data_IF_056534325111
#
_entry.id   IF_056534325111
#
_cell.length_a   1.000
_cell.length_b   1.000
_cell.length_c   1.000
_cell.angle_alpha   90.00
_cell.angle_beta   90.00
_cell.angle_gamma   90.00
#
_symmetry.space_group_name_H-M   'P 1'
#
loop_
_entity.id
_entity.type
_entity.pdbx_description
1 polymer ?
#
# COMPACT_ATOMS: atom_id res chain seq x y z
N UNK A 1 4.03 79.77 -23.52
CA UNK A 1 4.27 80.57 -22.07
C UNK A 1 2.67 79.62 -21.21
N UNK A 2 2.96 78.96 -20.51
CA UNK A 2 3.98 78.20 -19.21
C UNK A 2 4.16 77.00 -19.33
N UNK A 3 5.55 76.80 -19.08
CA UNK A 3 6.44 75.61 -18.46
C UNK A 3 5.78 74.37 -17.94
N UNK A 4 6.75 73.46 -18.11
CA UNK A 4 7.39 72.09 -17.52
C UNK A 4 7.67 72.64 -16.61
N UNK A 5 8.20 71.30 -15.99
CA UNK A 5 8.83 71.13 -14.45
C UNK A 5 7.82 70.61 -13.24
N UNK A 6 7.48 69.76 -12.39
CA UNK A 6 8.84 68.73 -12.22
C UNK A 6 8.72 68.22 -10.81
N UNK A 7 8.44 66.72 -10.62
CA UNK A 7 9.29 66.31 -9.28
C UNK A 7 8.03 65.69 -8.13
N UNK A 8 8.41 64.52 -8.18
CA UNK A 8 8.76 63.41 -6.60
C UNK A 8 7.49 62.95 -6.06
N UNK A 9 7.56 61.62 -6.29
CA UNK A 9 7.61 60.52 -5.72
C UNK A 9 7.43 59.93 -4.27
N UNK A 10 5.74 59.46 -4.18
CA UNK A 10 5.70 58.91 -2.56
C UNK A 10 5.41 57.24 -3.43
N UNK A 11 6.69 56.42 -3.48
CA UNK A 11 6.38 55.02 -2.82
C UNK A 11 5.75 54.57 -1.75
N UNK A 12 4.27 54.20 -1.99
CA UNK A 12 3.73 53.66 -0.91
C UNK A 12 3.40 52.03 -0.57
N UNK A 13 4.69 51.68 -0.41
CA UNK A 13 4.68 50.48 0.15
C UNK A 13 3.34 49.01 0.12
N UNK A 14 4.20 48.11 -1.21
CA UNK A 14 3.27 47.27 -1.68
C UNK A 14 3.46 46.58 0.62
N UNK A 15 2.30 46.49 0.55
CA UNK A 15 1.68 45.02 1.79
C UNK A 15 2.33 44.20 1.49
N UNK A 16 3.04 42.98 1.73
CA UNK A 16 2.81 41.85 1.75
C UNK A 16 1.62 41.26 2.72
N UNK A 17 0.74 41.15 1.82
CA UNK A 17 -0.20 40.52 2.64
C UNK A 17 0.01 38.85 2.51
N UNK A 18 1.34 38.69 3.53
CA UNK A 18 1.73 37.40 4.37
C UNK A 18 0.46 36.65 5.24
N UNK A 19 -1.01 36.22 4.71
CA UNK A 19 -1.56 35.95 5.31
C UNK A 19 -1.27 34.41 5.07
N UNK A 20 -0.30 33.91 6.41
CA UNK A 20 0.13 32.92 6.57
C UNK A 20 -0.79 31.71 6.20
N UNK A 21 -0.72 31.04 4.88
CA UNK A 21 -1.30 29.97 4.87
C UNK A 21 -1.19 28.95 5.95
N UNK A 22 -1.42 29.04 7.42
CA UNK A 22 -1.49 27.64 7.99
C UNK A 22 -2.82 26.82 7.18
N UNK A 23 -1.97 26.22 6.84
CA UNK A 23 -2.35 24.80 5.80
C UNK A 23 -2.50 23.63 7.46
N UNK A 24 -3.85 23.64 8.05
CA UNK A 24 -3.50 22.74 9.06
C UNK A 24 -3.24 21.52 8.71
N UNK A 25 -1.89 21.44 8.93
CA UNK A 25 -1.10 19.94 8.57
C UNK A 25 -1.73 18.81 9.61
N UNK A 26 -2.94 18.89 10.12
CA UNK A 26 -3.95 17.23 10.77
C UNK A 26 -4.52 16.86 9.61
N UNK A 27 -4.98 17.35 8.39
CA UNK A 27 -5.51 16.44 7.75
C UNK A 27 -4.77 15.45 7.14
N UNK A 28 -5.17 13.95 7.41
CA UNK A 28 -4.37 13.13 6.64
C UNK A 28 -4.62 13.20 4.93
N UNK A 29 -3.24 13.02 4.45
CA UNK A 29 -3.09 13.14 3.08
C UNK A 29 -3.90 11.78 2.39
N UNK A 30 -5.16 12.51 1.44
CA UNK A 30 -5.71 11.07 1.35
C UNK A 30 -5.58 10.70 0.50
N UNK A 31 -4.42 10.90 -0.24
CA UNK A 31 -3.91 10.26 -1.31
C UNK A 31 -3.29 8.78 -0.16
N UNK A 32 -2.24 9.17 1.04
CA UNK A 32 -1.03 8.13 1.96
C UNK A 32 -2.53 7.74 2.35
N UNK A 33 -4.03 7.57 2.45
CA UNK A 33 -5.05 6.30 3.44
C UNK A 33 -4.95 5.85 2.06
N UNK A 34 -5.26 6.56 0.89
CA UNK A 34 -5.74 5.59 -0.28
C UNK A 34 -5.00 4.46 -0.81
N UNK A 35 -3.93 4.95 -0.49
CA UNK A 35 -2.51 4.11 -1.25
C UNK A 35 -2.43 2.40 0.04
N UNK A 36 -2.66 2.88 1.17
CA UNK A 36 -2.25 2.11 2.11
C UNK A 36 -3.55 1.00 2.50
N UNK A 37 -4.66 1.88 1.90
CA UNK A 37 -5.89 0.89 1.47
C UNK A 37 -6.04 0.01 0.69
N UNK A 38 -5.62 0.21 -0.57
CA UNK A 38 -4.66 -0.67 -2.08
C UNK A 38 -3.49 -1.57 -1.67
N UNK A 39 -2.86 -1.05 -0.92
CA UNK A 39 -1.83 -1.92 -0.27
C UNK A 39 -2.18 -3.04 0.49
N UNK A 40 -3.21 -2.66 1.75
CA UNK A 40 -3.85 -3.81 2.13
C UNK A 40 -5.03 -4.97 1.62
N UNK A 41 -5.76 -4.79 0.78
CA UNK A 41 -6.53 -5.21 -0.24
C UNK A 41 -5.75 -6.02 -0.93
N UNK A 42 -4.63 -5.70 -1.68
CA UNK A 42 -3.89 -6.18 -2.72
C UNK A 42 -3.14 -7.99 -1.69
N UNK A 43 -2.36 -7.43 -0.34
CA UNK A 43 -2.30 -8.84 0.32
C UNK A 43 -3.54 -9.48 1.15
N UNK A 44 -4.79 -8.74 1.06
CA UNK A 44 -5.71 -9.91 1.62
C UNK A 44 -6.00 -10.76 0.35
N UNK A 45 -6.22 -10.15 -0.94
CA UNK A 45 -6.55 -11.01 -2.31
C UNK A 45 -5.28 -11.81 -2.49
N UNK A 46 -4.23 -11.39 -2.07
CA UNK A 46 -2.86 -12.34 -2.29
C UNK A 46 -2.75 -13.94 -0.69
N UNK A 47 -3.57 -13.41 0.28
CA UNK A 47 -3.95 -14.05 1.01
C UNK A 47 -4.50 -15.52 0.57
N UNK A 48 -6.07 -14.76 0.09
CA UNK A 48 -6.91 -15.65 -0.15
C UNK A 48 -6.78 -16.42 -1.25
N UNK A 49 -6.07 -15.57 -2.43
CA UNK A 49 -5.49 -16.45 -3.42
C UNK A 49 -4.65 -17.61 -3.33
N UNK A 50 -3.54 -17.29 -2.15
CA UNK A 50 -2.63 -18.54 -1.71
C UNK A 50 -3.23 -20.20 -0.85
N UNK A 51 -4.76 -19.53 0.29
CA UNK A 51 -5.28 -20.20 1.01
C UNK A 51 -6.25 -21.27 -0.01
N UNK A 52 -6.37 -20.80 -1.37
CA UNK A 52 -7.58 -21.55 -2.22
C UNK A 52 -6.47 -22.76 -3.15
N UNK A 53 -5.53 -22.26 -2.78
CA UNK A 53 -3.75 -22.94 -4.01
C UNK A 53 -3.55 -24.18 -2.76
N UNK A 54 -3.54 -24.00 -1.58
CA UNK A 54 -2.76 -24.46 -0.59
C UNK A 54 -4.23 -25.89 -0.69
N UNK A 55 -5.61 -25.48 -0.74
CA UNK A 55 -6.68 -26.53 -0.28
C UNK A 55 -6.61 -27.14 -1.38
N UNK A 56 -6.32 -26.41 -2.85
CA UNK A 56 -5.85 -27.63 -4.50
C UNK A 56 -4.67 -28.74 -4.02
N UNK A 57 -4.02 -28.04 -3.53
CA UNK A 57 -3.16 -29.08 -3.37
C UNK A 57 -2.90 -29.98 -2.57
N UNK A 58 -3.45 -29.43 -1.24
CA UNK A 58 -3.75 -30.59 -0.09
C UNK A 58 -5.05 -31.64 -0.65
N UNK A 59 -5.81 -31.28 -1.42
CA UNK A 59 -6.83 -32.07 -2.59
C UNK A 59 -5.92 -33.11 -2.82
N UNK A 60 -5.29 -32.64 -3.59
CA UNK A 60 -3.99 -33.29 -4.81
C UNK A 60 -3.44 -34.20 -3.75
N UNK A 61 -2.96 -33.83 -2.92
CA UNK A 61 -2.06 -34.79 -1.91
C UNK A 61 -2.66 -35.88 -1.34
N UNK A 62 -4.18 -35.64 -1.27
CA UNK A 62 -4.76 -36.74 -0.34
C UNK A 62 -5.07 -38.00 -1.30
N UNK A 63 -5.49 -37.31 -2.82
CA UNK A 63 -5.92 -37.90 -3.95
C UNK A 63 -4.32 -39.07 -4.33
N UNK A 64 -3.70 -38.70 -4.64
CA UNK A 64 -2.03 -38.91 -4.80
C UNK A 64 -1.84 -39.94 -3.69
N UNK A 65 -2.34 -39.87 -2.66
CA UNK A 65 -1.45 -40.48 -1.68
C UNK A 65 -2.86 -41.72 -1.67
N UNK A 66 -4.48 -41.32 -1.96
CA UNK A 66 -4.71 -42.69 -2.11
C UNK A 66 -4.59 -43.43 -3.38
N UNK A 67 -3.92 -43.25 -4.69
CA UNK A 67 -3.39 -43.90 -5.81
C UNK A 67 -1.95 -44.11 -5.49
N UNK A 68 -1.42 -43.67 -4.23
CA UNK A 68 0.10 -44.22 -4.15
C UNK A 68 1.03 -43.75 -4.85
N UNK A 69 1.04 -42.76 -5.65
CA UNK A 69 1.76 -42.19 -6.67
C UNK A 69 2.62 -41.43 -5.45
N UNK A 70 3.97 -42.31 -5.42
CA UNK A 70 4.93 -41.03 -5.00
C UNK A 70 5.68 -39.76 -5.58
N UNK A 71 5.92 -39.92 -6.74
CA UNK A 71 6.22 -38.76 -7.38
C UNK A 71 5.41 -38.01 -7.34
N UNK A 72 4.13 -37.69 -7.66
CA UNK A 72 3.27 -36.32 -7.51
C UNK A 72 3.23 -36.49 -5.81
N UNK A 73 2.73 -36.92 -5.07
CA UNK A 73 3.14 -36.93 -3.20
C UNK A 73 4.20 -35.64 -3.27
N UNK A 74 5.41 -36.28 -3.95
CA UNK A 74 6.37 -35.47 -3.49
C UNK A 74 6.30 -33.97 -3.85
N UNK A 75 6.12 -33.85 -5.51
CA UNK A 75 6.07 -32.67 -6.35
C UNK A 75 4.93 -31.77 -5.44
N UNK A 76 3.72 -32.47 -5.35
CA UNK A 76 2.76 -31.56 -4.78
C UNK A 76 3.50 -31.20 -2.97
N UNK A 77 3.78 -32.20 -2.40
CA UNK A 77 4.30 -31.58 -0.85
C UNK A 77 5.67 -30.50 -1.03
N UNK A 78 6.29 -30.45 -2.29
CA UNK A 78 7.45 -29.45 -2.33
C UNK A 78 6.56 -27.99 -2.57
N UNK A 79 5.50 -27.99 -3.60
CA UNK A 79 4.23 -26.82 -3.87
C UNK A 79 3.66 -26.47 -2.73
N UNK A 80 3.38 -27.27 -1.97
CA UNK A 80 2.74 -26.99 -0.59
C UNK A 80 3.47 -26.31 0.56
N UNK A 81 4.83 -26.86 0.80
CA UNK A 81 5.98 -26.03 1.68
C UNK A 81 5.95 -24.89 0.96
N UNK A 82 5.93 -24.67 -0.29
CA UNK A 82 6.41 -23.23 -0.69
C UNK A 82 4.94 -22.15 -0.75
N UNK A 83 4.09 -23.00 -0.97
CA UNK A 83 2.95 -21.64 -0.16
C UNK A 83 2.49 -21.74 0.73
N UNK A 84 3.12 -22.16 1.47
CA UNK A 84 3.02 -22.48 3.09
C UNK A 84 3.91 -21.16 3.92
N UNK A 85 5.07 -20.95 3.37
CA UNK A 85 5.92 -20.22 3.72
C UNK A 85 5.91 -18.59 2.81
N UNK A 86 5.25 -18.72 1.64
CA UNK A 86 4.72 -17.49 1.14
C UNK A 86 3.13 -17.31 1.59
N UNK A 87 2.39 -17.77 2.41
CA UNK A 87 1.22 -17.67 2.53
C UNK A 87 1.73 -17.14 4.48
N UNK A 88 2.91 -17.34 5.08
CA UNK A 88 3.49 -16.66 6.29
C UNK A 88 4.02 -15.00 5.93
N UNK A 89 4.40 -15.54 4.76
CA UNK A 89 4.95 -13.83 4.33
C UNK A 89 4.19 -12.77 4.13
N UNK A 90 2.99 -13.53 3.41
CA UNK A 90 1.89 -12.50 3.08
C UNK A 90 1.05 -12.08 4.36
N UNK A 91 1.12 -12.84 5.20
CA UNK A 91 0.43 -12.77 6.50
C UNK A 91 1.30 -11.79 7.55
N UNK A 92 2.35 -11.87 7.70
CA UNK A 92 3.67 -10.92 8.11
C UNK A 92 3.34 -9.58 7.42
N UNK A 93 3.13 -9.88 6.66
CA UNK A 93 3.24 -8.13 5.67
C UNK A 93 1.82 -7.35 6.12
N UNK A 94 0.81 -8.52 6.21
CA UNK A 94 -0.61 -7.87 6.16
C UNK A 94 -0.15 -7.29 7.67
N UNK A 95 -0.22 -7.90 8.78
CA UNK A 95 0.07 -7.92 9.97
C UNK A 95 1.32 -6.24 10.32
N UNK A 96 2.03 -6.02 9.56
CA UNK A 96 2.63 -5.41 9.06
C UNK A 96 2.02 -4.09 9.52
N UNK A 97 1.26 -4.07 8.19
CA UNK A 97 0.57 -2.99 7.54
C UNK A 97 -0.84 -2.67 8.53
N UNK A 98 -1.20 -3.07 9.50
CA UNK A 98 -2.01 -3.35 10.60
C UNK A 98 -1.32 -2.40 11.61
N UNK A 99 -0.53 -2.83 12.28
CA UNK A 99 0.37 -2.49 13.44
C UNK A 99 0.77 -0.86 12.93
N UNK A 100 0.96 -0.43 11.84
CA UNK A 100 1.19 0.37 11.74
C UNK A 100 0.33 1.84 11.80
N UNK A 101 -1.34 1.62 12.31
CA UNK A 101 -2.41 2.32 13.02
C UNK A 101 -2.27 2.64 14.21
N UNK A 102 -1.57 2.26 14.94
CA UNK A 102 -1.38 2.16 16.55
C UNK A 102 -0.10 3.21 16.85
#
# INVERSE_FOLDING_TARGET
ELLDDGKKGIKRKREPRRRAAQRDDRRPDKYKLRRQEGERRAVEERIEALEERIASVEAGLIKASAEKDAPRIASLGAEYERLRRDLSEAYAAWETLTEDKG
#
